data_IF_342029928942
#
_entry.id   IF_342029928942
#
_cell.length_a   1.000
_cell.length_b   1.000
_cell.length_c   1.000
_cell.angle_alpha   90.00
_cell.angle_beta   90.00
_cell.angle_gamma   90.00
#
_symmetry.space_group_name_H-M   'P 1'
#
loop_
_entity.id
_entity.type
_entity.pdbx_description
1 polymer ?
#
# COMPACT_ATOMS: atom_id res chain seq x y z
N UNK A 1 1.20 42.73 -14.61
CA UNK A 1 0.67 41.99 -13.51
C UNK A 1 0.07 40.67 -13.93
N UNK A 2 0.39 40.27 -15.26
CA UNK A 2 0.01 38.44 -15.24
C UNK A 2 1.36 37.50 -14.71
N UNK A 3 1.98 38.08 -14.46
CA UNK A 3 3.61 37.00 -13.53
C UNK A 3 2.81 36.33 -12.38
N UNK A 4 2.45 37.34 -11.59
CA UNK A 4 2.42 37.23 -9.62
C UNK A 4 0.78 36.43 -9.93
N UNK A 5 0.21 36.66 -10.61
CA UNK A 5 -0.98 35.53 -10.83
C UNK A 5 -0.85 34.27 -11.32
N UNK A 6 -0.39 33.89 -11.96
CA UNK A 6 0.80 32.43 -12.71
C UNK A 6 1.16 32.07 -11.13
N UNK A 7 2.48 32.62 -10.91
CA UNK A 7 2.62 31.75 -9.79
C UNK A 7 1.82 31.96 -8.63
N UNK A 8 0.86 32.98 -7.99
CA UNK A 8 -0.16 32.26 -7.13
C UNK A 8 -0.78 31.06 -7.64
N UNK A 9 -1.15 31.44 -8.62
CA UNK A 9 -1.52 29.17 -9.19
C UNK A 9 -0.99 28.00 -9.35
N UNK A 10 0.20 28.26 -9.39
CA UNK A 10 1.39 27.36 -8.99
C UNK A 10 1.60 26.85 -7.75
N UNK A 11 1.72 27.82 -6.97
CA UNK A 11 2.02 27.90 -5.42
C UNK A 11 0.58 27.29 -4.45
N UNK A 12 -1.21 27.47 -5.24
CA UNK A 12 -2.02 26.64 -4.87
C UNK A 12 -2.17 25.53 -5.91
N UNK A 13 -1.97 25.20 -6.73
CA UNK A 13 -2.10 24.21 -7.32
C UNK A 13 -0.84 22.67 -5.93
N UNK A 14 0.35 23.68 -5.93
CA UNK A 14 1.48 22.52 -5.22
C UNK A 14 0.62 22.26 -3.50
N UNK A 15 0.36 23.61 -3.56
CA UNK A 15 -0.78 23.35 -1.56
C UNK A 15 -1.29 22.20 -2.02
N UNK A 16 -2.51 22.58 -2.96
CA UNK A 16 -3.59 20.89 -3.20
C UNK A 16 -3.26 19.91 -3.16
N UNK A 17 -1.87 19.60 -4.18
CA UNK A 17 -1.24 18.65 -4.11
C UNK A 17 -0.80 17.59 -3.21
N UNK A 18 0.26 18.44 -2.32
CA UNK A 18 0.39 18.24 -1.07
C UNK A 18 -0.72 17.84 -0.26
N UNK A 19 -1.40 18.58 0.06
CA UNK A 19 -2.52 18.15 0.86
C UNK A 19 -3.18 17.28 0.38
N UNK A 20 -3.07 16.83 -0.63
CA UNK A 20 -4.05 15.74 -0.75
C UNK A 20 -2.96 14.50 -1.21
N UNK A 21 -1.67 14.23 -1.41
CA UNK A 21 -0.76 13.06 -0.95
C UNK A 21 -0.77 13.02 0.60
N UNK A 22 -0.72 13.82 1.33
CA UNK A 22 -0.48 13.81 2.99
C UNK A 22 -1.85 13.18 3.41
N UNK A 23 -3.19 13.84 2.88
CA UNK A 23 -4.03 12.65 3.29
C UNK A 23 -4.25 11.55 2.91
N UNK A 24 -4.04 11.21 1.54
CA UNK A 24 -3.85 9.90 1.04
C UNK A 24 -3.03 8.63 1.90
N UNK A 25 -1.85 9.33 2.08
CA UNK A 25 -0.92 8.67 2.61
C UNK A 25 -1.11 8.38 4.17
N UNK A 26 -2.28 9.04 5.18
CA UNK A 26 -2.63 9.19 6.30
C UNK A 26 -4.25 8.19 6.33
N UNK A 27 -4.79 8.45 5.41
CA UNK A 27 -5.72 7.40 5.08
C UNK A 27 -5.26 5.36 4.92
N UNK A 28 -4.37 5.38 4.01
CA UNK A 28 -3.54 4.37 3.84
C UNK A 28 -3.09 3.64 4.78
N UNK A 29 -2.19 4.62 6.06
CA UNK A 29 -1.82 4.27 7.37
C UNK A 29 -2.79 3.42 8.40
N UNK A 30 -3.71 4.62 8.03
CA UNK A 30 -5.26 4.12 9.11
C UNK A 30 -6.04 3.08 8.60
N UNK A 31 -6.24 2.84 7.23
CA UNK A 31 -6.79 1.69 6.88
C UNK A 31 -5.55 0.37 7.31
N UNK A 32 -4.24 0.38 6.92
CA UNK A 32 -3.53 -0.68 7.23
C UNK A 32 -3.40 -0.75 8.77
N UNK A 33 -2.97 0.24 9.43
CA UNK A 33 -3.30 -0.58 10.83
C UNK A 33 -4.34 -1.04 11.51
N UNK A 34 -5.73 -0.84 10.70
CA UNK A 34 -6.96 -1.84 11.06
C UNK A 34 -6.63 -3.12 10.88
N UNK A 35 -5.98 -3.22 9.75
CA UNK A 35 -5.77 -4.60 8.59
C UNK A 35 -4.46 -5.45 9.76
N UNK A 36 -3.70 -4.93 10.30
CA UNK A 36 -2.26 -5.71 11.17
C UNK A 36 -2.75 -6.59 12.04
N UNK A 37 -3.49 -6.48 12.89
CA UNK A 37 -3.85 -7.66 13.63
C UNK A 37 -4.25 -8.83 13.09
N UNK A 38 -5.20 -8.63 11.50
CA UNK A 38 -4.99 -9.98 10.85
C UNK A 38 -4.29 -10.34 10.56
N UNK A 39 -2.97 -9.92 10.92
CA UNK A 39 -1.92 -10.86 10.10
C UNK A 39 -1.60 -12.67 10.87
N UNK A 40 -2.32 -12.10 12.16
CA UNK A 40 -2.01 -13.91 13.03
C UNK A 40 -3.54 -14.63 12.23
N UNK A 41 -4.35 -14.32 12.06
CA UNK A 41 -5.18 -15.12 11.41
C UNK A 41 -5.11 -15.68 10.22
N UNK A 42 -6.16 -16.58 9.75
CA UNK A 42 -5.97 -17.29 8.40
C UNK A 42 -6.42 -16.61 7.34
N UNK A 43 -5.99 -16.96 6.18
CA UNK A 43 -6.59 -15.84 4.81
C UNK A 43 -8.27 -16.16 5.14
N UNK A 44 -8.81 -17.55 5.04
CA UNK A 44 -9.91 -17.97 5.30
C UNK A 44 -10.57 -16.48 6.13
N UNK A 45 -9.94 -16.57 7.10
CA UNK A 45 -10.75 -15.66 8.68
C UNK A 45 -10.74 -13.98 8.04
N UNK A 46 -9.59 -13.90 7.55
CA UNK A 46 -9.10 -12.10 7.05
C UNK A 46 -9.30 -11.46 5.41
N UNK A 47 -9.78 -12.23 4.55
CA UNK A 47 -9.98 -12.60 3.59
C UNK A 47 -11.49 -11.33 3.56
N UNK A 48 -12.76 -11.75 3.67
CA UNK A 48 -13.83 -10.55 3.65
C UNK A 48 -13.38 -9.62 4.05
N UNK A 49 -12.45 -9.29 5.38
CA UNK A 49 -12.32 -8.06 5.95
C UNK A 49 -11.47 -7.06 4.81
N UNK A 50 -10.47 -7.97 4.01
CA UNK A 50 -8.81 -7.80 3.56
C UNK A 50 -9.79 -6.66 2.14
N UNK A 51 -10.55 -7.86 1.45
CA UNK A 51 -11.22 -7.51 0.93
C UNK A 51 -12.40 -6.02 0.60
N UNK A 52 -13.29 -6.24 1.75
CA UNK A 52 -13.51 -4.98 2.17
C UNK A 52 -12.73 -3.50 2.08
N UNK A 53 -11.72 -3.91 3.00
CA UNK A 53 -11.25 -2.67 3.43
C UNK A 53 -10.37 -1.84 1.56
N UNK A 54 -9.74 -2.99 0.90
CA UNK A 54 -9.51 -2.86 -0.39
C UNK A 54 -10.75 -2.12 -1.75
N UNK A 55 -11.96 -2.56 -1.27
CA UNK A 55 -12.96 -1.65 -1.98
C UNK A 55 -13.23 -0.50 -1.54
N UNK A 56 -13.19 -0.32 -0.20
CA UNK A 56 -13.55 0.91 0.23
C UNK A 56 -12.48 2.28 0.54
N UNK A 57 -11.04 1.88 0.03
CA UNK A 57 -9.93 2.59 0.36
C UNK A 57 -9.49 3.21 -1.30
N UNK A 58 -10.37 4.24 -1.23
CA UNK A 58 -9.47 4.54 -2.99
C UNK A 58 -8.38 4.58 -3.10
N UNK A 59 -8.64 4.30 -4.87
CA UNK A 59 -6.91 4.11 -5.46
C UNK A 59 -6.09 2.82 -4.47
N UNK A 60 -6.89 1.61 -4.30
CA UNK A 60 -5.86 0.98 -3.71
C UNK A 60 -6.67 -0.78 -4.55
N UNK A 61 -5.69 -1.19 -5.68
CA UNK A 61 -5.77 -2.27 -6.10
C UNK A 61 -5.64 -3.40 -5.09
N UNK A 62 -4.66 -3.76 -4.23
CA UNK A 62 -4.64 -4.71 -3.01
C UNK A 62 -4.20 -4.45 -2.07
N UNK A 63 -4.64 -4.94 -0.90
CA UNK A 63 -4.11 -5.36 0.20
C UNK A 63 -3.51 -6.75 0.25
N UNK A 64 -2.14 -6.96 1.02
CA UNK A 64 -1.56 -8.42 1.36
C UNK A 64 -1.22 -8.49 2.92
N UNK A 65 -1.09 -9.68 3.41
CA UNK A 65 -1.07 -9.99 4.63
C UNK A 65 0.12 -10.65 4.28
N UNK A 66 1.36 -10.39 5.16
CA UNK A 66 2.77 -10.92 4.85
C UNK A 66 3.08 -11.26 6.68
N UNK A 67 3.24 -12.70 6.85
CA UNK A 67 4.26 -13.46 7.67
C UNK A 67 4.87 -14.00 7.51
N UNK A 68 6.20 -14.00 8.81
CA UNK A 68 7.47 -14.55 8.11
C UNK A 68 8.10 -14.34 7.01
N UNK A 69 7.71 -12.94 6.13
CA UNK A 69 8.52 -12.87 4.66
C UNK A 69 7.54 -13.73 3.81
N UNK A 70 6.13 -14.15 3.94
CA UNK A 70 5.38 -15.01 2.90
C UNK A 70 4.48 -13.97 2.74
N UNK A 71 3.80 -13.81 1.18
CA UNK A 71 2.58 -12.90 1.72
C UNK A 71 1.46 -14.28 1.27
N UNK A 72 0.83 -14.43 2.43
CA UNK A 72 -0.23 -15.60 2.78
C UNK A 72 -1.90 -15.30 2.45
N UNK A 73 -2.16 -13.68 2.24
CA UNK A 73 -3.26 -13.82 1.66
C UNK A 73 -3.38 -12.26 1.12
N UNK A 74 -4.21 -12.22 -0.04
CA UNK A 74 -4.31 -11.27 -0.75
C UNK A 74 -5.96 -10.74 -0.75
N UNK A 75 -6.25 -9.23 -1.25
CA UNK A 75 -7.60 -9.34 -1.00
C UNK A 75 -8.41 -9.33 -3.02
N UNK A 76 -7.07 -9.36 -3.56
CA UNK A 76 -7.48 -9.63 -4.77
C UNK A 76 -7.72 -11.07 -5.43
N UNK A 77 -6.42 -11.90 -4.90
CA UNK A 77 -6.10 -13.39 -5.57
C UNK A 77 -6.76 -14.11 -4.14
N UNK A 78 -6.68 -13.61 -3.12
CA UNK A 78 -7.10 -14.59 -1.46
C UNK A 78 -5.59 -15.40 -1.58
N UNK A 79 -5.69 -16.75 -0.76
CA UNK A 79 -4.95 -17.48 -0.27
C UNK A 79 -3.97 -17.58 -1.41
N UNK A 80 -2.43 -17.39 -0.77
CA UNK A 80 -0.88 -17.32 -1.77
C UNK A 80 0.17 -17.82 -0.41
N UNK A 81 1.11 -17.89 -1.12
CA UNK A 81 2.00 -18.61 -0.42
C UNK A 81 3.50 -17.81 -1.28
N UNK A 82 3.60 -16.67 -1.44
CA UNK A 82 4.85 -15.76 -2.46
C UNK A 82 5.82 -15.61 -1.06
N UNK A 83 6.99 -15.53 -1.17
CA UNK A 83 8.13 -14.57 -0.06
C UNK A 83 7.75 -12.87 -1.01
N UNK A 84 7.63 -12.16 -0.28
CA UNK A 84 7.13 -10.64 -0.50
C UNK A 84 8.14 -10.27 -1.11
N UNK A 85 9.77 -10.62 -1.51
CA UNK A 85 10.81 -10.45 -1.84
C UNK A 85 10.84 -10.50 -3.75
N UNK A 86 9.89 -11.69 -4.21
CA UNK A 86 9.44 -12.58 -5.00
C UNK A 86 8.48 -11.42 -5.88
N UNK A 87 7.66 -10.78 -5.26
CA UNK A 87 6.65 -10.00 -5.87
C UNK A 87 7.15 -8.45 -5.81
N UNK A 88 8.18 -7.86 -5.20
CA UNK A 88 9.35 -6.39 -4.59
C UNK A 88 10.41 -6.68 -4.45
N UNK A 89 11.70 -7.17 -5.35
CA UNK A 89 13.09 -7.64 -4.59
C UNK A 89 13.77 -6.54 -4.12
N UNK A 90 13.30 -5.29 -4.20
CA UNK A 90 13.41 -3.61 -3.29
C UNK A 90 13.07 -3.52 -2.09
N UNK A 91 11.69 -3.99 -1.40
CA UNK A 91 11.56 -3.64 -0.29
C UNK A 91 11.98 -4.20 0.70
N UNK A 92 12.53 -3.01 1.48
CA UNK A 92 12.98 -3.52 3.08
C UNK A 92 12.40 -3.74 4.31
N UNK A 93 11.97 -4.75 4.62
CA UNK A 93 11.00 -5.51 5.42
C UNK A 93 11.91 -4.88 7.01
N UNK A 94 12.90 -4.77 7.22
CA UNK A 94 13.19 -4.52 8.43
C UNK A 94 13.20 -2.82 8.71
N UNK A 95 12.69 -2.03 7.91
CA UNK A 95 11.96 -0.66 7.95
C UNK A 95 10.23 -0.64 8.88
N UNK A 96 10.18 0.12 9.14
CA UNK A 96 8.84 0.43 9.85
C UNK A 96 7.99 0.89 8.53
N UNK A 97 8.18 1.72 7.72
CA UNK A 97 7.56 1.92 6.33
C UNK A 97 8.99 1.82 5.10
N UNK A 98 8.53 1.16 4.29
CA UNK A 98 9.26 1.25 2.74
C UNK A 98 8.78 1.24 1.58
N UNK A 99 8.80 2.49 0.78
CA UNK A 99 8.06 2.43 -0.62
C UNK A 99 9.25 2.58 -2.00
N UNK A 100 8.24 2.04 -2.70
CA UNK A 100 9.04 1.87 -3.95
C UNK A 100 7.34 1.95 -5.49
N UNK A 101 8.32 2.51 -6.46
CA UNK A 101 7.58 3.30 -7.56
C UNK A 101 7.85 2.10 -8.53
N UNK A 102 6.79 1.28 -9.19
CA UNK A 102 7.19 0.36 -10.03
C UNK A 102 6.70 0.58 -10.94
N UNK A 103 7.49 0.45 -12.36
CA UNK A 103 6.84 0.72 -13.79
C UNK A 103 5.90 0.05 -14.23
N UNK A 104 5.43 -1.52 -13.43
CA UNK A 104 4.62 -2.64 -13.34
C UNK A 104 4.57 -3.86 -12.59
N UNK A 105 3.97 -4.45 -12.62
CA UNK A 105 3.93 -5.40 -11.44
C UNK A 105 3.68 -6.83 -12.76
N UNK A 106 4.32 -8.00 -12.11
CA UNK A 106 3.97 -9.51 -12.95
C UNK A 106 2.56 -9.42 -13.08
N UNK A 107 1.40 -9.14 -12.18
CA UNK A 107 -0.24 -8.99 -12.95
C UNK A 107 -0.15 -8.40 -13.89
N UNK A 108 0.52 -6.79 -13.70
CA UNK A 108 0.04 -5.57 -14.69
C UNK A 108 1.71 -5.01 -15.35
N UNK A 109 2.07 -5.64 -15.84
CA UNK A 109 2.99 -5.08 -16.22
C UNK A 109 3.30 -3.69 -17.14
N UNK A 110 2.01 -2.99 -17.34
CA UNK A 110 1.77 -1.82 -18.14
C UNK A 110 1.25 -1.06 -17.64
N UNK A 111 0.85 -0.84 -16.51
CA UNK A 111 0.39 -0.47 -15.39
C UNK A 111 1.43 0.46 -14.00
N UNK A 112 1.86 1.51 -13.56
CA UNK A 112 3.10 1.89 -12.72
C UNK A 112 1.87 1.39 -11.55
N UNK A 113 2.89 1.24 -10.91
CA UNK A 113 2.31 0.82 -9.26
C UNK A 113 3.40 1.19 -7.85
N UNK A 114 2.26 1.95 -7.02
CA UNK A 114 3.09 2.64 -5.60
C UNK A 114 2.87 0.92 -5.02
N UNK A 115 4.00 0.76 -4.18
CA UNK A 115 3.93 -0.87 -3.60
C UNK A 115 4.16 -0.14 -2.32
N UNK A 116 3.98 -0.08 -1.46
CA UNK A 116 4.22 0.36 0.43
C UNK A 116 3.93 -1.10 1.55
N UNK A 117 5.00 -1.09 1.73
CA UNK A 117 5.36 -1.81 3.07
C UNK A 117 4.82 -1.23 4.54
N UNK A 118 4.12 -1.85 4.73
CA UNK A 118 4.13 -1.30 6.77
C UNK A 118 4.50 -2.70 7.54
N UNK A 119 5.64 -2.19 8.48
CA UNK A 119 5.81 -3.59 9.30
C UNK A 119 4.76 -3.61 10.46
N UNK A 120 4.42 -4.75 10.63
CA UNK A 120 3.85 -5.36 12.01
C UNK A 120 5.09 -5.50 13.46
N UNK A 121 4.99 -4.54 13.93
CA UNK A 121 5.81 -4.52 15.48
C UNK A 121 6.20 -5.66 16.46
N UNK A 122 5.00 -6.16 16.35
CA UNK A 122 4.80 -7.52 17.35
C UNK A 122 5.48 -8.51 16.98
N UNK A 123 5.04 -8.90 15.45
CA UNK A 123 5.82 -10.06 14.64
C UNK A 123 6.84 -9.46 13.43
N UNK A 124 8.11 -10.60 13.25
CA UNK A 124 9.08 -10.45 13.25
C UNK A 124 8.88 -10.57 11.30
N UNK A 125 8.93 -9.58 10.68
CA UNK A 125 9.46 -10.20 9.15
C UNK A 125 7.92 -10.36 8.86
N UNK A 126 6.80 -9.47 9.57
CA UNK A 126 5.27 -9.77 9.09
C UNK A 126 4.73 -7.79 9.44
N UNK A 127 3.61 -7.82 8.74
CA UNK A 127 3.02 -6.86 8.33
C UNK A 127 1.83 -6.89 7.44
N UNK A 128 1.90 -5.39 6.64
CA UNK A 128 0.70 -5.47 5.77
C UNK A 128 1.35 -4.50 4.48
N UNK A 129 0.97 -5.72 3.27
CA UNK A 129 1.73 -5.11 1.80
C UNK A 129 0.58 -3.89 0.99
N UNK A 130 0.25 -3.30 0.65
CA UNK A 130 0.13 -2.47 -0.22
C UNK A 130 0.19 -2.01 -1.46
N UNK A 131 -1.00 -1.77 -2.50
CA UNK A 131 -0.73 -2.34 -3.67
C UNK A 131 -1.68 -0.43 -4.10
N UNK A 132 -1.09 0.30 -3.84
CA UNK A 132 -1.74 1.67 -4.67
C UNK A 132 -2.11 1.64 -6.02
N UNK A 133 -3.17 2.69 -6.61
CA UNK A 133 -3.18 2.96 -7.99
C UNK A 133 -2.65 3.98 -7.76
N UNK A 134 -1.50 4.22 -8.87
CA UNK A 134 -0.85 5.29 -9.55
C UNK A 134 -1.86 6.10 -10.90
#
# INVERSE_FOLDING_TARGET
>A
MSWHQRNAKYDTLTSNIQNYIESFFADLETTTNTLQPLVKDTCSQASAQLTSSAAFSLNVRAFLLVKDGIAFCSSATGSMNTPLQQLVPVLDMTKDIDMDLQPGTPMMPNKPAILIWYRNHSLQNSGVFCHPEC
#
